data_IF_823776974684
#
_entry.id   IF_823776974684
#
_cell.length_a   1.000
_cell.length_b   1.000
_cell.length_c   1.000
_cell.angle_alpha   90.00
_cell.angle_beta   90.00
_cell.angle_gamma   90.00
#
_symmetry.space_group_name_H-M   'P 1'
#
loop_
_entity.id
_entity.type
_entity.pdbx_description
1 polymer ?
#
# COMPACT_ATOMS: atom_id res chain seq x y z
N UNK A 1 39.89 28.87 9.82
CA UNK A 1 39.18 29.60 9.25
C UNK A 1 37.61 30.38 10.55
N UNK A 2 37.29 30.82 10.44
CA UNK A 2 36.31 31.75 11.59
C UNK A 2 35.44 32.58 10.64
N UNK A 3 33.79 31.48 10.82
CA UNK A 3 33.02 31.95 10.22
C UNK A 3 32.24 32.74 11.37
N UNK A 4 32.37 33.83 10.96
CA UNK A 4 31.32 35.42 11.88
C UNK A 4 29.97 34.92 11.52
N UNK A 5 29.13 34.68 12.48
CA UNK A 5 27.35 34.54 12.34
C UNK A 5 26.57 33.97 13.19
N UNK A 6 26.42 34.71 14.40
CA UNK A 6 25.36 34.96 15.00
C UNK A 6 26.29 34.32 16.78
N UNK A 7 26.16 34.88 17.96
CA UNK A 7 26.27 34.67 18.88
C UNK A 7 25.51 33.45 19.45
N UNK A 8 26.51 32.26 19.08
CA UNK A 8 26.29 31.18 20.22
C UNK A 8 27.33 31.86 21.41
N UNK A 9 27.37 31.91 22.50
CA UNK A 9 28.52 33.10 23.24
C UNK A 9 29.11 31.48 23.97
N UNK A 10 28.84 30.16 23.44
CA UNK A 10 29.60 29.36 24.30
C UNK A 10 29.51 27.42 23.11
N UNK A 11 29.50 27.91 22.36
CA UNK A 11 30.00 26.74 21.06
C UNK A 11 31.33 27.46 20.29
N UNK A 12 32.56 26.94 19.95
CA UNK A 12 33.35 27.01 19.86
C UNK A 12 33.70 26.93 18.05
N UNK A 13 34.22 28.30 17.41
CA UNK A 13 33.94 28.60 16.34
C UNK A 13 34.95 27.67 14.81
N UNK A 14 35.47 26.70 16.27
CA UNK A 14 36.41 25.74 15.23
C UNK A 14 36.17 25.20 14.79
N UNK A 15 36.25 24.84 13.24
CA UNK A 15 36.09 23.53 13.01
C UNK A 15 37.44 23.34 11.84
N UNK A 16 37.74 21.25 12.19
CA UNK A 16 38.41 20.78 11.60
C UNK A 16 38.05 20.42 10.13
N UNK A 17 38.97 20.40 9.14
CA UNK A 17 39.10 20.43 7.62
C UNK A 17 39.95 19.10 6.94
N UNK A 18 38.93 18.56 6.65
CA UNK A 18 39.62 17.16 6.48
C UNK A 18 39.74 16.79 4.55
N UNK A 19 40.55 16.21 3.91
CA UNK A 19 40.84 16.17 2.69
C UNK A 19 39.58 14.62 2.58
N UNK A 20 38.54 14.62 2.09
CA UNK A 20 37.57 13.55 1.35
C UNK A 20 38.47 12.73 1.21
N UNK A 21 38.81 10.88 1.40
CA UNK A 21 39.17 10.01 0.63
C UNK A 21 38.07 9.40 -0.75
N UNK A 22 37.11 9.74 -0.52
CA UNK A 22 35.95 9.51 -1.99
C UNK A 22 35.64 10.08 -2.77
N UNK A 23 36.56 11.43 -2.88
CA UNK A 23 36.62 12.13 -4.24
C UNK A 23 37.61 11.62 -5.74
N UNK A 24 36.74 11.33 -6.47
CA UNK A 24 37.09 10.57 -7.72
C UNK A 24 37.29 10.94 -9.18
N UNK A 25 38.44 11.90 -9.10
CA UNK A 25 38.75 12.12 -10.19
C UNK A 25 38.44 14.26 -10.40
N UNK A 26 39.50 14.67 -10.91
CA UNK A 26 39.40 16.13 -11.45
C UNK A 26 38.09 16.74 -11.88
N UNK A 27 37.05 17.55 -11.12
CA UNK A 27 35.64 18.23 -11.91
C UNK A 27 35.85 19.48 -12.32
N UNK A 28 35.30 19.88 -13.29
CA UNK A 28 35.29 20.87 -13.92
C UNK A 28 34.55 21.95 -13.51
N UNK A 29 35.15 23.25 -12.96
CA UNK A 29 34.20 24.63 -12.86
C UNK A 29 33.82 25.09 -14.19
N UNK A 30 32.37 25.36 -14.14
CA UNK A 30 32.20 26.20 -14.93
C UNK A 30 30.93 27.53 -14.45
N UNK A 31 31.33 28.68 -14.98
CA UNK A 31 30.50 29.75 -14.42
C UNK A 31 29.71 30.70 -15.78
N UNK A 32 28.56 30.79 -15.33
CA UNK A 32 27.59 31.43 -16.20
C UNK A 32 27.17 32.91 -15.97
N UNK A 33 27.68 33.79 -16.83
CA UNK A 33 26.81 35.29 -16.21
C UNK A 33 25.29 35.34 -17.17
N UNK A 34 24.70 36.33 -16.28
CA UNK A 34 23.11 35.92 -17.00
C UNK A 34 23.03 36.68 -17.80
N UNK A 35 24.17 36.45 -18.91
CA UNK A 35 23.67 36.83 -20.24
C UNK A 35 23.97 35.28 -21.38
N UNK A 36 23.98 34.20 -20.51
CA UNK A 36 24.19 33.11 -21.17
C UNK A 36 25.57 32.53 -21.97
N UNK A 37 27.14 33.76 -21.59
CA UNK A 37 28.56 32.85 -21.16
C UNK A 37 28.56 32.31 -20.47
N UNK A 38 29.27 31.17 -21.05
CA UNK A 38 29.91 30.13 -20.11
C UNK A 38 30.76 29.68 -20.52
N UNK A 39 31.18 30.31 -18.85
CA UNK A 39 32.95 29.91 -18.58
C UNK A 39 33.78 28.84 -17.96
N UNK A 40 35.16 27.98 -18.50
CA UNK A 40 35.84 26.79 -17.74
C UNK A 40 36.73 27.65 -16.52
N UNK A 41 36.52 28.01 -15.31
CA UNK A 41 36.97 28.48 -14.21
C UNK A 41 38.35 27.24 -13.99
N UNK A 42 38.13 26.37 -13.89
CA UNK A 42 39.00 25.33 -13.46
C UNK A 42 38.89 24.42 -12.73
N UNK A 43 39.55 23.32 -12.37
CA UNK A 43 39.42 22.13 -11.59
C UNK A 43 39.23 21.76 -10.29
N UNK A 44 38.01 20.90 -10.34
CA UNK A 44 39.03 20.23 -8.36
C UNK A 44 39.03 19.43 -8.74
N UNK A 45 40.27 19.47 -7.59
CA UNK A 45 41.54 18.23 -7.33
C UNK A 45 41.30 17.66 -6.01
N UNK A 46 40.61 18.19 -5.23
CA UNK A 46 40.23 17.70 -3.88
C UNK A 46 39.58 18.10 -3.21
N UNK A 47 38.23 17.44 -2.43
CA UNK A 47 37.13 17.96 -1.90
C UNK A 47 37.74 17.58 -0.53
N UNK A 48 37.42 19.05 0.25
CA UNK A 48 37.41 19.20 1.66
C UNK A 48 35.91 19.27 2.65
N UNK A 49 35.87 18.32 3.77
CA UNK A 49 34.97 18.33 4.69
C UNK A 49 35.03 19.37 5.69
N UNK A 50 34.16 19.97 6.33
CA UNK A 50 34.17 20.80 6.84
C UNK A 50 33.75 19.96 8.54
N UNK A 51 34.01 20.01 9.61
CA UNK A 51 33.48 19.31 10.79
C UNK A 51 33.82 19.91 11.77
N UNK A 52 33.03 20.08 13.03
CA UNK A 52 33.16 20.87 14.33
C UNK A 52 34.23 20.11 15.12
N UNK A 53 34.87 21.10 15.57
CA UNK A 53 36.27 20.46 15.72
C UNK A 53 36.06 19.73 17.94
N UNK A 54 34.91 20.42 18.00
CA UNK A 54 34.25 20.14 19.60
C UNK A 54 32.89 20.33 19.87
N UNK A 55 32.59 20.12 20.76
CA UNK A 55 31.23 20.34 21.20
C UNK A 55 30.19 19.72 20.00
N UNK A 56 30.25 18.49 19.87
CA UNK A 56 29.52 17.90 18.92
C UNK A 56 28.01 17.92 19.64
N UNK A 57 28.02 17.71 20.39
CA UNK A 57 26.69 17.39 21.05
C UNK A 57 25.91 18.49 21.09
N UNK A 58 26.36 19.75 21.54
CA UNK A 58 25.78 21.30 21.41
C UNK A 58 25.46 21.78 20.33
N UNK A 59 26.52 20.79 19.20
CA UNK A 59 26.46 21.75 17.85
C UNK A 59 25.17 20.14 17.21
N UNK A 60 24.69 19.06 17.52
CA UNK A 60 23.54 18.58 17.55
C UNK A 60 22.40 19.06 17.84
N UNK A 61 22.58 19.55 18.96
CA UNK A 61 21.25 19.81 19.77
C UNK A 61 20.97 21.27 18.99
N UNK A 62 22.00 22.34 18.44
CA UNK A 62 21.90 23.47 17.95
C UNK A 62 20.80 22.83 16.27
N UNK A 63 21.67 22.03 15.45
CA UNK A 63 21.07 21.18 13.85
C UNK A 63 19.77 20.83 14.68
N UNK A 64 19.10 20.27 15.22
CA UNK A 64 17.97 19.85 16.14
C UNK A 64 16.76 21.39 15.93
N UNK A 65 17.52 22.16 17.01
CA UNK A 65 17.05 22.88 16.75
C UNK A 65 16.24 24.04 15.84
N UNK A 66 17.27 24.17 14.93
CA UNK A 66 17.45 24.77 13.67
C UNK A 66 16.28 23.82 12.65
N UNK A 67 16.47 22.26 12.72
CA UNK A 67 15.28 21.37 11.90
C UNK A 67 14.07 21.53 12.69
N UNK A 68 13.52 21.82 13.73
CA UNK A 68 12.08 21.63 14.58
C UNK A 68 11.40 23.41 14.32
N UNK A 69 12.33 24.30 14.29
CA UNK A 69 12.50 25.55 13.45
C UNK A 69 11.20 25.88 11.96
N UNK A 70 12.18 24.78 11.04
CA UNK A 70 11.99 24.38 9.69
C UNK A 70 10.58 23.44 9.60
N UNK A 71 10.48 22.29 10.74
CA UNK A 71 9.45 21.67 10.68
C UNK A 71 8.03 22.02 11.08
N UNK A 72 8.02 22.42 12.27
CA UNK A 72 7.22 23.08 12.98
C UNK A 72 6.13 24.04 12.27
N UNK A 73 6.83 24.45 11.02
CA UNK A 73 5.93 25.67 10.66
C UNK A 73 5.06 25.17 9.05
N UNK A 74 5.43 23.75 9.19
CA UNK A 74 4.62 23.49 7.81
C UNK A 74 3.70 22.29 8.26
N UNK A 75 3.44 22.29 9.46
CA UNK A 75 2.20 21.12 10.02
C UNK A 75 1.68 21.37 11.11
N UNK A 76 0.43 21.72 11.08
CA UNK A 76 -0.47 21.64 12.15
C UNK A 76 -0.96 20.08 12.49
N UNK A 77 -0.84 19.59 13.24
CA UNK A 77 -1.31 18.41 13.94
C UNK A 77 -2.22 18.95 15.27
N UNK A 78 -3.48 18.67 15.11
CA UNK A 78 -4.65 19.07 15.96
C UNK A 78 -4.85 17.20 16.71
N UNK A 79 -4.37 16.33 17.83
CA UNK A 79 -5.20 15.67 18.64
C UNK A 79 -6.60 15.74 18.90
N UNK A 80 -7.59 14.95 18.00
CA UNK A 80 -8.57 15.25 18.39
C UNK A 80 -8.79 14.18 19.78
N UNK A 81 -8.85 15.28 21.01
CA UNK A 81 -9.66 14.75 22.39
C UNK A 81 -10.79 14.12 22.01
N UNK A 82 -11.25 13.36 22.76
CA UNK A 82 -12.79 12.35 22.94
C UNK A 82 -13.07 11.42 21.13
N UNK A 83 -12.47 11.31 20.84
CA UNK A 83 -12.14 10.28 19.10
C UNK A 83 -12.05 8.88 20.31
N UNK A 84 -13.30 8.29 20.79
CA UNK A 84 -13.80 6.76 21.09
C UNK A 84 -13.67 5.83 20.04
N UNK A 85 -13.21 5.83 19.13
CA UNK A 85 -13.00 5.04 18.24
C UNK A 85 -14.12 4.36 17.22
N UNK A 86 -15.15 5.09 17.52
CA UNK A 86 -16.14 4.74 16.53
C UNK A 86 -16.28 4.55 14.88
N UNK A 87 -15.10 5.15 14.52
CA UNK A 87 -15.15 5.16 13.10
C UNK A 87 -13.84 3.87 12.79
N UNK A 88 -13.20 3.18 13.27
CA UNK A 88 -12.01 2.21 13.21
C UNK A 88 -12.25 0.76 13.03
N UNK A 89 -13.84 0.94 13.13
CA UNK A 89 -14.07 -0.59 12.78
C UNK A 89 -15.00 -0.51 11.23
N UNK A 90 -14.92 -1.12 10.48
CA UNK A 90 -14.92 -1.63 9.17
C UNK A 90 -16.23 -1.99 9.34
N UNK A 91 -17.08 -0.96 8.73
CA UNK A 91 -18.72 -1.94 9.04
C UNK A 91 -19.17 -2.56 7.79
N UNK A 92 -19.11 -4.14 8.05
CA UNK A 92 -19.11 -4.71 6.72
C UNK A 92 -19.92 -4.05 5.82
N UNK A 93 -19.37 -4.59 4.97
CA UNK A 93 -19.72 -3.80 3.44
C UNK A 93 -21.39 -3.74 3.34
N UNK A 94 -21.77 -2.80 3.27
CA UNK A 94 -23.32 -2.79 2.91
C UNK A 94 -23.59 -2.82 1.35
N UNK A 95 -23.26 -3.86 0.62
CA UNK A 95 -23.28 -4.43 -0.68
C UNK A 95 -24.66 -4.41 -0.16
N UNK A 96 -25.91 -3.90 -0.99
CA UNK A 96 -27.43 -4.38 -0.97
C UNK A 96 -27.23 -5.79 -2.62
N UNK A 97 -26.41 -6.60 -2.42
CA UNK A 97 -26.43 -7.67 -2.68
C UNK A 97 -28.19 -8.24 -2.68
N UNK A 98 -29.05 -7.76 -3.87
CA UNK A 98 -30.05 -8.20 -4.02
C UNK A 98 -29.87 -9.54 -4.06
N UNK A 99 -29.59 -10.38 -2.98
CA UNK A 99 -29.72 -11.81 -2.33
C UNK A 99 -31.32 -11.90 -1.91
N UNK A 100 -32.37 -12.16 -2.95
CA UNK A 100 -33.35 -12.28 -2.00
C UNK A 100 -33.27 -13.48 -1.40
N UNK A 101 -33.77 -13.38 -0.17
CA UNK A 101 -33.77 -14.61 0.82
C UNK A 101 -34.53 -15.70 0.37
N UNK A 102 -33.82 -16.51 -0.72
CA UNK A 102 -34.20 -17.53 -1.31
C UNK A 102 -34.43 -18.39 -0.10
N UNK A 103 -35.34 -18.39 0.59
CA UNK A 103 -35.83 -19.76 1.67
C UNK A 103 -35.14 -20.75 1.12
N UNK A 104 -34.51 -20.98 1.53
CA UNK A 104 -33.94 -22.68 1.96
C UNK A 104 -35.00 -23.29 2.45
N UNK A 105 -36.26 -23.65 1.55
CA UNK A 105 -37.01 -24.51 1.89
C UNK A 105 -36.01 -26.13 1.54
N UNK A 106 -35.90 -26.21 2.85
CA UNK A 106 -35.27 -27.71 2.81
C UNK A 106 -36.30 -28.70 2.38
N UNK A 107 -36.67 -28.91 0.72
CA UNK A 107 -37.83 -29.96 0.44
C UNK A 107 -37.77 -31.37 1.44
N UNK A 108 -38.71 -31.87 1.64
CA UNK A 108 -38.37 -33.09 1.81
C UNK A 108 -38.84 -34.00 0.65
N UNK A 109 -37.37 -35.28 0.84
CA UNK A 109 -36.94 -35.83 -0.24
C UNK A 109 -37.93 -36.66 -0.71
N UNK A 110 -38.63 -37.09 -1.80
CA UNK A 110 -39.61 -37.57 -2.83
C UNK A 110 -39.14 -39.06 -2.06
N UNK A 111 -40.18 -40.05 -1.80
CA UNK A 111 -39.58 -41.45 -1.67
C UNK A 111 -38.39 -41.94 -2.52
N UNK A 112 -37.82 -43.14 -2.27
CA UNK A 112 -37.04 -43.71 -2.15
C UNK A 112 -37.65 -44.96 -3.65
N UNK A 113 -37.88 -44.95 -4.86
CA UNK A 113 -38.34 -45.64 -5.48
C UNK A 113 -38.57 -45.59 -7.64
N UNK A 114 -38.86 -46.55 -8.32
CA UNK A 114 -38.99 -46.51 -9.21
C UNK A 114 -39.65 -45.12 -10.19
N UNK A 115 -40.26 -44.44 -9.30
CA UNK A 115 -41.13 -43.32 -10.01
C UNK A 115 -39.92 -42.43 -10.27
N UNK A 116 -38.93 -42.43 -9.73
CA UNK A 116 -37.76 -41.12 -10.03
C UNK A 116 -37.07 -41.53 -11.26
N UNK A 117 -36.84 -42.88 -11.61
CA UNK A 117 -36.17 -43.44 -12.91
C UNK A 117 -37.23 -42.70 -13.99
N UNK A 118 -38.57 -43.44 -13.96
CA UNK A 118 -39.79 -43.32 -14.59
C UNK A 118 -39.67 -41.64 -15.28
N UNK A 119 -40.17 -41.11 -13.90
CA UNK A 119 -39.93 -39.66 -14.53
C UNK A 119 -38.95 -38.87 -15.13
N UNK A 120 -37.92 -39.65 -14.81
CA UNK A 120 -36.53 -38.85 -15.72
C UNK A 120 -36.47 -39.55 -17.08
N UNK A 121 -36.83 -40.99 -17.26
CA UNK A 121 -37.23 -41.21 -19.08
C UNK A 121 -38.40 -40.60 -19.68
N UNK A 122 -39.41 -40.39 -19.05
CA UNK A 122 -40.41 -39.15 -19.63
C UNK A 122 -39.99 -38.15 -20.20
N UNK A 123 -39.18 -37.42 -19.00
CA UNK A 123 -38.45 -36.24 -19.28
C UNK A 123 -37.26 -36.13 -20.79
N UNK A 124 -36.64 -37.39 -20.90
CA UNK A 124 -35.88 -37.69 -22.06
C UNK A 124 -36.57 -38.14 -23.40
N UNK A 125 -37.62 -38.74 -23.13
CA UNK A 125 -38.76 -38.82 -24.42
C UNK A 125 -38.82 -37.56 -25.01
N UNK A 126 -39.13 -36.37 -24.14
CA UNK A 126 -39.73 -35.42 -24.61
C UNK A 126 -38.62 -34.44 -24.96
N UNK A 127 -37.25 -34.32 -24.53
CA UNK A 127 -36.17 -33.90 -25.67
C UNK A 127 -35.25 -34.50 -25.05
N UNK A 128 -34.11 -35.21 -25.72
CA UNK A 128 -32.75 -36.00 -25.87
C UNK A 128 -31.79 -35.22 -24.88
N UNK A 129 -31.70 -33.97 -25.07
CA UNK A 129 -30.89 -33.17 -24.11
C UNK A 129 -31.32 -32.14 -22.94
N UNK A 130 -30.46 -32.66 -21.87
CA UNK A 130 -31.05 -32.05 -20.51
C UNK A 130 -29.50 -31.52 -20.19
N UNK A 131 -29.89 -29.97 -19.23
CA UNK A 131 -28.32 -30.00 -18.28
C UNK A 131 -29.08 -30.49 -17.27
N UNK A 132 -27.55 -30.94 -15.66
CA UNK A 132 -27.67 -30.64 -14.59
C UNK A 132 -28.69 -29.80 -14.03
N UNK A 133 -28.91 -28.73 -14.62
CA UNK A 133 -29.85 -27.81 -13.76
C UNK A 133 -31.46 -27.83 -13.67
N UNK A 134 -31.06 -27.95 -14.86
CA UNK A 134 -32.64 -28.19 -15.59
C UNK A 134 -33.62 -29.17 -14.95
N UNK A 135 -32.87 -30.13 -14.93
CA UNK A 135 -32.92 -31.84 -13.79
C UNK A 135 -33.19 -31.47 -12.74
N UNK A 136 -32.08 -30.79 -12.01
CA UNK A 136 -32.71 -30.36 -10.36
C UNK A 136 -34.07 -29.53 -10.80
N UNK A 137 -33.86 -28.53 -11.68
CA UNK A 137 -35.46 -27.92 -11.36
C UNK A 137 -36.67 -28.80 -11.37
N UNK A 138 -36.67 -29.62 -12.40
CA UNK A 138 -38.05 -30.41 -12.96
C UNK A 138 -38.42 -31.62 -11.97
N UNK A 139 -37.15 -31.95 -11.25
CA UNK A 139 -37.33 -33.52 -10.30
C UNK A 139 -36.84 -33.21 -8.61
N UNK A 140 -36.48 -32.20 -8.98
CA UNK A 140 -36.51 -31.77 -7.22
C UNK A 140 -35.33 -32.61 -6.42
N UNK A 141 -34.59 -33.73 -7.51
CA UNK A 141 -33.60 -34.66 -6.96
C UNK A 141 -32.32 -33.67 -6.93
N UNK A 142 -31.37 -33.35 -6.02
CA UNK A 142 -29.84 -33.21 -5.92
C UNK A 142 -28.98 -33.50 -7.11
N UNK A 143 -28.24 -32.25 -7.54
CA UNK A 143 -27.18 -32.48 -9.09
C UNK A 143 -26.24 -34.10 -8.70
N UNK A 144 -26.20 -34.42 -7.25
CA UNK A 144 -25.22 -35.50 -7.02
C UNK A 144 -25.97 -36.84 -7.21
N UNK A 145 -27.10 -36.84 -7.28
CA UNK A 145 -27.92 -38.29 -7.30
C UNK A 145 -28.33 -37.86 -8.57
N UNK A 146 -28.46 -36.76 -9.26
CA UNK A 146 -28.39 -37.19 -11.18
C UNK A 146 -27.59 -37.45 -11.87
N UNK A 147 -26.29 -37.11 -11.29
CA UNK A 147 -25.03 -36.89 -11.59
C UNK A 147 -24.89 -38.88 -11.59
N UNK A 148 -24.68 -39.51 -10.41
CA UNK A 148 -25.03 -40.76 -10.32
C UNK A 148 -25.77 -42.15 -11.06
N UNK A 149 -27.06 -41.09 -11.77
CA UNK A 149 -28.06 -41.97 -12.13
C UNK A 149 -27.78 -42.06 -13.88
N UNK A 150 -26.79 -40.88 -14.29
CA UNK A 150 -26.55 -40.91 -15.15
C UNK A 150 -24.82 -41.16 -15.84
N UNK A 151 -24.56 -41.31 -14.85
CA UNK A 151 -22.88 -42.12 -14.70
C UNK A 151 -22.62 -43.36 -14.03
N UNK A 152 -24.55 -44.45 -13.97
CA UNK A 152 -24.53 -45.49 -14.03
C UNK A 152 -25.04 -46.31 -15.21
N UNK A 153 -23.92 -46.50 -16.16
CA UNK A 153 -23.81 -47.80 -17.49
C UNK A 153 -24.02 -49.29 -16.83
#
# INVERSE_FOLDING_TARGET
>A
MEILGAELWNVSNLYAVNKSKDFRGPMSIFSEVNQGDVALEGTVTDQLEMRPHGGIEEYGKLCQERNRKRVAKARHTQALENCRGLHLILKPVMVKKKTASVKLKRRTRSGRGKVEVKKILELFERQPKWTLKQLFHETNQPEVRMGQLMDKE
#
